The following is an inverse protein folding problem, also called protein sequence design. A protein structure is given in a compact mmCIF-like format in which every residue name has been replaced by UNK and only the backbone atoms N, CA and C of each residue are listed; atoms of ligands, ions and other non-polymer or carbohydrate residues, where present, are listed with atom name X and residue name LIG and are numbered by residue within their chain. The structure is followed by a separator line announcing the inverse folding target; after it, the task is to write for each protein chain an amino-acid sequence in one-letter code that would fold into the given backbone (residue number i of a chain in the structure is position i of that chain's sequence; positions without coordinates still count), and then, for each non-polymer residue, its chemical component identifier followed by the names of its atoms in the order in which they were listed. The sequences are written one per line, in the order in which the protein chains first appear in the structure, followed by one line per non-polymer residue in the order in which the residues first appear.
data_IF_520381931987
#
_entry.id   IF_520381931987
#
_cell.length_a   1.000
_cell.length_b   1.000
_cell.length_c   1.000
_cell.angle_alpha   90.00
_cell.angle_beta   90.00
_cell.angle_gamma   90.00
#
_symmetry.space_group_name_H-M   'P 1'
#
loop_
_entity.id
_entity.type
_entity.pdbx_description
1 polymer ?
#
# COMPACT_ATOMS: atom_id res chain seq x y z
N UNK A 1 -8.34 -8.13 14.99
CA UNK A 1 -9.38 -7.53 15.77
C UNK A 1 -10.53 -6.69 14.65
N UNK A 2 -11.40 -6.81 14.98
CA UNK A 2 -12.69 -6.44 13.97
C UNK A 2 -12.76 -4.88 13.88
N UNK A 3 -12.84 -4.47 15.43
CA UNK A 3 -12.58 -2.86 15.29
C UNK A 3 -11.71 -2.34 14.91
N UNK A 4 -10.27 -3.03 14.78
CA UNK A 4 -9.61 -2.37 13.98
C UNK A 4 -9.47 -2.24 12.50
N UNK A 5 -10.06 -3.78 11.71
CA UNK A 5 -10.44 -3.47 10.95
C UNK A 5 -11.16 -2.40 10.30
N UNK A 6 -12.10 -1.47 11.00
CA UNK A 6 -12.96 -0.82 10.92
C UNK A 6 -12.60 0.41 11.15
N UNK A 7 -11.87 0.33 12.11
CA UNK A 7 -11.30 2.02 12.23
C UNK A 7 -10.29 2.59 11.49
N UNK A 8 -9.63 1.35 11.20
CA UNK A 8 -8.07 1.34 10.17
C UNK A 8 -8.21 1.40 8.76
N UNK A 9 -9.26 1.88 7.80
CA UNK A 9 -9.23 1.44 6.77
C UNK A 9 -7.67 1.47 5.88
N UNK A 10 -7.58 0.64 4.96
CA UNK A 10 -6.30 -0.21 4.83
C UNK A 10 -5.11 1.06 3.81
N UNK A 11 -5.80 2.58 2.69
CA UNK A 11 -5.43 3.25 2.24
C UNK A 11 -5.19 4.77 3.60
N UNK A 12 -5.80 4.63 4.24
CA UNK A 12 -6.03 5.63 5.82
C UNK A 12 -5.24 5.25 6.46
N UNK A 13 -4.93 4.49 6.93
CA UNK A 13 -3.65 4.10 8.00
C UNK A 13 -2.38 4.21 7.76
N UNK A 14 -1.91 4.15 6.97
CA UNK A 14 -0.33 4.96 6.74
C UNK A 14 -0.99 6.31 6.99
N UNK A 15 -1.43 7.09 7.27
CA UNK A 15 -1.34 8.51 7.39
C UNK A 15 -1.50 8.69 8.81
N UNK A 16 -1.26 7.52 9.56
CA UNK A 16 -0.46 7.94 10.89
C UNK A 16 0.95 7.86 11.25
N UNK A 17 1.72 7.93 9.89
CA UNK A 17 2.94 7.38 9.41
C UNK A 17 3.73 8.62 8.65
N UNK A 18 3.23 9.40 8.06
CA UNK A 18 3.54 10.87 7.46
C UNK A 18 5.17 10.84 7.09
N UNK A 19 5.90 10.70 8.25
CA UNK A 19 7.82 10.31 7.71
C UNK A 19 7.85 9.25 6.58
N UNK A 20 7.41 8.25 6.73
CA UNK A 20 7.86 6.72 5.87
C UNK A 20 6.66 7.03 4.80
N UNK A 21 5.52 7.87 4.33
CA UNK A 21 5.10 7.76 3.36
C UNK A 21 5.09 8.84 2.15
N UNK A 22 5.61 8.75 1.03
CA UNK A 22 5.37 9.68 0.06
C UNK A 22 4.14 10.46 0.26
N UNK A 23 4.51 12.17 -0.14
CA UNK A 23 3.32 13.01 0.36
C UNK A 23 2.20 12.69 0.03
N UNK A 24 1.59 12.77 1.08
CA UNK A 24 -0.28 11.87 0.28
C UNK A 24 -1.26 13.09 0.89
N UNK A 25 -2.26 12.99 0.67
CA UNK A 25 -3.78 13.76 1.54
C UNK A 25 -4.63 13.09 0.92
N UNK A 26 -5.66 13.15 1.65
CA UNK A 26 -7.29 12.35 1.83
C UNK A 26 -8.01 13.79 1.92
N UNK A 27 -8.77 13.83 0.53
CA UNK A 27 -9.88 14.51 0.46
C UNK A 27 -11.04 14.88 -0.47
N UNK A 28 -12.07 15.20 -0.47
CA UNK A 28 -12.97 15.35 -1.31
C UNK A 28 -13.09 16.48 -2.16
N UNK A 29 -12.29 17.29 -1.09
CA UNK A 29 -12.62 19.00 -2.16
C UNK A 29 -11.01 19.18 -3.73
N UNK A 30 -12.15 19.16 -4.67
CA UNK A 30 -11.14 19.24 -5.66
C UNK A 30 -10.15 20.84 -5.71
N UNK A 31 -10.24 21.76 -4.60
CA UNK A 31 -9.21 22.46 -4.97
C UNK A 31 -8.25 22.40 -4.21
N UNK A 32 -8.55 21.45 -3.02
CA UNK A 32 -7.28 21.20 -2.07
C UNK A 32 -6.45 20.23 -3.28
N UNK A 33 -6.85 19.26 -4.13
CA UNK A 33 -6.14 18.40 -4.83
C UNK A 33 -5.50 18.38 -6.13
N UNK A 34 -5.87 20.18 -6.12
CA UNK A 34 -5.79 20.86 -7.50
C UNK A 34 -4.42 21.39 -6.63
N UNK A 35 -4.34 21.75 -5.67
CA UNK A 35 -3.40 22.65 -4.39
C UNK A 35 -2.36 21.59 -4.81
N UNK A 36 -2.47 19.85 -3.94
CA UNK A 36 -1.54 19.46 -4.03
C UNK A 36 -1.15 19.25 -5.39
N UNK A 37 -2.12 18.78 -6.77
CA UNK A 37 -1.09 18.44 -7.89
C UNK A 37 -0.66 19.57 -8.19
N UNK A 38 -0.57 20.70 -8.56
CA UNK A 38 -0.05 21.86 -8.38
C UNK A 38 1.25 21.91 -7.58
N UNK A 39 1.51 21.66 -6.52
CA UNK A 39 2.72 21.34 -5.52
C UNK A 39 3.87 20.61 -6.21
N UNK A 40 3.62 19.18 -6.00
CA UNK A 40 4.11 18.02 -6.57
C UNK A 40 4.20 17.27 -7.76
N UNK A 41 3.38 18.00 -8.63
CA UNK A 41 3.53 17.48 -10.45
C UNK A 41 2.39 16.71 -10.75
N UNK A 42 3.15 15.53 -10.73
CA UNK A 42 2.55 14.17 -11.10
C UNK A 42 2.31 13.37 -9.79
N UNK A 43 1.09 12.25 -9.83
CA UNK A 43 0.63 11.73 -8.65
C UNK A 43 -0.44 11.15 -8.99
N UNK A 44 -0.68 10.33 -7.74
CA UNK A 44 -1.96 8.86 -7.84
C UNK A 44 -2.99 9.48 -7.30
N UNK A 45 -3.79 9.11 -7.74
CA UNK A 45 -5.20 8.83 -7.22
C UNK A 45 -5.64 7.42 -6.90
N UNK A 46 -5.97 7.28 -5.57
CA UNK A 46 -6.79 6.10 -5.39
C UNK A 46 -7.91 6.11 -4.22
N UNK A 47 -9.27 5.48 -5.33
CA UNK A 47 -10.29 5.36 -4.39
C UNK A 47 -9.78 5.04 -2.55
N UNK A 48 -10.65 5.80 -1.83
CA UNK A 48 -10.39 5.04 -0.40
C UNK A 48 -10.19 3.90 -0.20
N UNK A 49 -11.49 3.10 -0.52
CA UNK A 49 -12.08 1.57 -0.43
C UNK A 49 -12.02 1.15 -1.92
N UNK A 50 -11.68 -0.03 -1.32
CA UNK A 50 -11.33 -1.15 -2.87
C UNK A 50 -10.12 -1.87 -3.01
N UNK A 51 -9.99 -3.04 -3.32
CA UNK A 51 -8.67 -3.53 -3.50
C UNK A 51 -8.61 -3.69 -4.95
N UNK A 52 -7.16 -4.76 -5.25
CA UNK A 52 -6.73 -4.98 -6.54
C UNK A 52 -6.08 -3.62 -7.82
N UNK A 53 -6.12 -2.71 -6.56
CA UNK A 53 -5.63 -1.58 -8.04
C UNK A 53 -6.73 -1.03 -8.66
N UNK A 54 -8.13 -1.20 -8.06
CA UNK A 54 -9.27 -0.63 -8.92
C UNK A 54 -9.23 0.38 -8.86
N UNK A 55 -9.43 1.34 -9.96
CA UNK A 55 -9.76 3.30 -10.13
C UNK A 55 -7.93 3.86 -9.87
N UNK A 56 -7.44 2.99 -9.23
CA UNK A 56 -5.56 3.87 -9.29
C UNK A 56 -5.65 4.49 -10.87
N UNK A 57 -4.92 5.75 -10.86
CA UNK A 57 -5.24 6.72 -11.87
C UNK A 57 -3.55 7.31 -11.90
N UNK A 58 -2.28 8.03 -12.58
CA UNK A 58 -2.02 8.48 -12.56
C UNK A 58 -2.45 9.75 -13.20
N UNK A 59 -2.14 11.04 -12.23
CA UNK A 59 -2.65 12.76 -13.23
C UNK A 59 -1.37 13.45 -13.00
N UNK A 60 -1.24 14.34 -13.76
CA UNK A 60 -0.06 14.93 -14.32
C UNK A 60 -0.58 16.35 -14.11
N UNK A 61 0.54 17.37 -13.82
CA UNK A 61 -0.44 18.67 -13.83
C UNK A 61 -0.32 19.55 -14.86
N UNK A 62 0.41 18.92 -15.90
CA UNK A 62 -0.22 19.49 -17.04
C UNK A 62 -1.64 19.01 -17.69
N UNK A 63 -2.27 18.27 -17.44
CA UNK A 63 -3.30 17.79 -18.12
C UNK A 63 -4.53 18.44 -18.28
N UNK A 64 -5.26 18.78 -19.51
CA UNK A 64 -6.16 19.36 -19.96
C UNK A 64 -7.04 18.65 -19.03
N UNK A 65 -8.59 20.35 -18.36
CA UNK A 65 -9.26 19.58 -17.98
C UNK A 65 -9.59 19.03 -16.37
N UNK A 66 -7.88 19.10 -16.10
CA UNK A 66 -7.93 18.46 -14.31
C UNK A 66 -8.95 19.15 -13.52
N UNK A 67 -9.64 20.23 -13.56
CA UNK A 67 -11.26 19.96 -12.25
C UNK A 67 -12.05 19.37 -12.92
N UNK A 68 -12.26 19.68 -13.92
CA UNK A 68 -13.38 18.36 -14.40
C UNK A 68 -13.12 16.59 -14.41
N UNK A 69 -11.96 16.45 -14.47
CA UNK A 69 -11.73 15.01 -14.67
C UNK A 69 -11.81 14.26 -13.14
N UNK A 70 -11.44 15.48 -11.96
CA UNK A 70 -11.09 15.51 -10.52
C UNK A 70 -12.52 14.95 -10.27
N UNK A 71 -13.34 15.97 -10.49
CA UNK A 71 -15.07 16.45 -9.97
C UNK A 71 -15.23 14.54 -10.66
N UNK A 72 -15.36 14.27 -11.88
CA UNK A 72 -16.12 12.66 -12.49
C UNK A 72 -15.28 11.69 -11.86
N UNK A 73 -14.51 11.66 -11.59
CA UNK A 73 -13.32 10.90 -10.47
C UNK A 73 -14.11 10.71 -9.36
N UNK A 74 -14.34 11.82 -8.33
CA UNK A 74 -14.96 11.46 -7.20
C UNK A 74 -16.04 10.99 -7.20
N UNK A 75 -17.27 11.64 -7.89
CA UNK A 75 -18.43 11.08 -8.41
C UNK A 75 -18.33 9.56 -9.07
N UNK A 76 -17.41 8.63 -9.56
CA UNK A 76 -17.19 7.86 -10.10
C UNK A 76 -17.60 6.68 -8.73
N UNK A 77 -16.04 7.26 -7.81
CA UNK A 77 -16.40 6.42 -6.35
C UNK A 77 -17.24 6.71 -5.57
N UNK A 78 -18.51 7.25 -5.63
CA UNK A 78 -19.37 7.39 -4.62
C UNK A 78 -19.39 8.55 -3.49
N UNK A 79 -18.88 9.42 -4.38
CA UNK A 79 -18.43 10.96 -3.56
C UNK A 79 -17.62 10.33 -1.93
N UNK A 80 -17.04 9.34 -2.05
CA UNK A 80 -16.08 9.17 -0.92
C UNK A 80 -14.59 9.96 -0.60
N UNK A 81 -13.86 10.31 -0.01
CA UNK A 81 -12.60 11.07 0.12
C UNK A 81 -11.96 10.43 -0.75
N UNK A 82 -11.08 10.45 -1.46
CA UNK A 82 -9.52 9.84 -2.47
C UNK A 82 -8.51 10.51 -1.78
N UNK A 83 -7.72 9.32 -1.99
CA UNK A 83 -6.17 9.26 -1.57
C UNK A 83 -5.26 10.00 -2.66
N UNK A 84 -4.94 10.84 -2.63
CA UNK A 84 -4.21 11.58 -3.76
C UNK A 84 -2.72 11.51 -3.00
N UNK A 85 -1.69 10.90 -3.86
CA UNK A 85 -0.21 10.92 -3.28
C UNK A 85 0.53 11.09 -4.44
N UNK A 86 1.32 11.66 -3.67
CA UNK A 86 3.10 11.87 -4.79
C UNK A 86 3.58 10.73 -5.57
N UNK A 87 3.81 10.99 -7.12
CA UNK A 87 4.14 9.82 -7.67
C UNK A 87 5.50 9.49 -7.86
N UNK A 88 5.87 8.25 -7.33
CA UNK A 88 6.84 7.58 -7.38
C UNK A 88 7.70 7.04 -8.64
N UNK A 89 8.39 7.57 -9.56
CA UNK A 89 9.00 7.19 -10.65
C UNK A 89 9.77 5.72 -10.56
N UNK A 90 10.17 5.52 -9.48
CA UNK A 90 11.00 4.33 -9.39
C UNK A 90 10.14 3.21 -9.15
N UNK A 91 8.66 3.50 -8.88
CA UNK A 91 7.64 2.04 -8.99
C UNK A 91 8.36 1.21 -10.48
N UNK A 92 8.71 1.42 -11.27
CA UNK A 92 9.59 0.81 -12.43
C UNK A 92 10.26 -0.44 -11.60
N UNK A 93 10.88 -0.26 -10.68
CA UNK A 93 12.05 -0.90 -10.53
C UNK A 93 11.14 -2.08 -9.31
N UNK A 94 9.95 -1.72 -9.18
CA UNK A 94 8.77 -2.57 -8.36
C UNK A 94 8.69 -2.23 -7.17
N UNK A 95 7.76 -2.76 -6.57
CA UNK A 95 6.79 -2.46 -5.39
C UNK A 95 7.32 -4.00 -4.53
N UNK A 96 7.56 -3.27 -3.53
CA UNK A 96 8.19 -4.71 -2.59
C UNK A 96 6.83 -4.86 -1.54
N UNK A 97 6.43 -5.83 -1.65
CA UNK A 97 5.37 -6.67 -0.35
C UNK A 97 6.28 -7.46 0.66
N UNK A 98 6.06 -6.80 1.47
CA UNK A 98 6.90 -6.69 2.89
C UNK A 98 5.44 -7.85 3.92
N UNK A 99 5.55 -9.40 4.04
CA UNK A 99 4.32 -9.42 5.37
C UNK A 99 4.64 -9.19 6.57
N UNK A 100 4.37 -9.12 7.38
CA UNK A 100 4.85 -8.59 8.82
C UNK A 100 3.67 -9.97 10.15
N UNK A 101 4.18 -10.96 10.92
CA UNK A 101 3.53 -11.22 11.62
C UNK A 101 3.79 -10.70 13.15
N UNK A 102 2.71 -10.36 13.80
CA UNK A 102 3.12 -10.12 15.03
C UNK A 102 4.19 -8.91 15.29
N UNK A 103 4.08 -7.79 14.06
CA UNK A 103 4.65 -6.62 13.66
C UNK A 103 6.16 -6.85 13.31
N UNK A 104 6.29 -8.16 12.92
CA UNK A 104 7.79 -8.40 12.79
C UNK A 104 8.03 -9.10 11.12
N UNK A 105 8.66 -8.80 10.29
CA UNK A 105 8.74 -9.03 8.97
C UNK A 105 8.76 -10.86 8.74
N UNK A 106 8.52 -11.15 8.05
CA UNK A 106 8.68 -13.13 7.98
C UNK A 106 8.55 -13.40 6.11
N UNK A 107 8.35 -12.03 5.46
CA UNK A 107 9.12 -12.41 3.96
C UNK A 107 8.98 -11.47 3.48
N UNK A 108 9.29 -11.32 2.28
CA UNK A 108 9.13 -10.36 1.41
C UNK A 108 9.24 -10.90 -0.31
N UNK A 109 8.38 -9.91 -0.90
CA UNK A 109 8.83 -10.00 -2.88
C UNK A 109 8.53 -8.68 -3.21
N UNK A 110 9.34 -8.89 -4.43
CA UNK A 110 9.31 -8.09 -5.46
C UNK A 110 8.70 -7.82 -6.29
N UNK A 111 7.61 -6.74 -6.37
CA UNK A 111 6.33 -7.47 -7.60
C UNK A 111 6.94 -6.23 -8.60
N UNK A 112 7.18 -6.71 -9.96
CA UNK A 112 7.41 -5.78 -10.72
C UNK A 112 6.44 -5.77 -11.79
N UNK A 113 6.23 -4.21 -12.00
CA UNK A 113 4.73 -4.35 -12.69
C UNK A 113 5.18 -4.57 -14.13
N UNK A 114 4.41 -4.63 -15.35
CA UNK A 114 4.31 -5.14 -16.57
C UNK A 114 4.77 -3.73 -17.59
N UNK A 115 5.08 -3.89 -18.03
CA UNK A 115 5.84 -2.97 -19.54
C UNK A 115 4.41 -2.07 -19.51
N UNK A 116 4.98 -0.78 -19.37
CA UNK A 116 3.78 0.18 -19.56
C UNK A 116 2.36 0.10 -18.39
N UNK A 117 2.65 -0.54 -17.36
CA UNK A 117 1.94 -0.56 -16.24
C UNK A 117 2.32 -0.03 -15.23
N UNK A 118 1.37 0.89 -14.43
CA UNK A 118 1.89 1.49 -13.16
C UNK A 118 1.59 0.65 -11.68
N UNK A 119 1.13 -0.15 -12.00
CA UNK A 119 0.36 -1.48 -11.23
C UNK A 119 1.07 -2.59 -11.19
N UNK A 120 1.85 -3.06 -9.93
CA UNK A 120 2.32 -4.07 -9.57
C UNK A 120 2.27 -5.07 -9.01
N UNK A 121 1.00 -5.09 -8.25
CA UNK A 121 -0.17 -6.03 -7.78
C UNK A 121 -0.49 -7.61 -8.75
N UNK A 122 0.26 -8.22 -8.25
CA UNK A 122 0.09 -9.78 -8.90
C UNK A 122 -1.52 -9.64 -9.63
N UNK A 123 -3.18 -9.48 -9.48
CA UNK A 123 -4.20 -9.31 -10.23
C UNK A 123 -4.04 -8.37 -11.79
N UNK A 124 -3.13 -7.31 -11.38
CA UNK A 124 -2.94 -6.52 -12.39
C UNK A 124 -1.64 -7.17 -13.31
N UNK A 125 -0.54 -8.64 -13.55
CA UNK A 125 0.14 -9.02 -14.09
C UNK A 125 1.38 -8.61 -13.25
N UNK A 126 1.88 -8.23 -12.25
CA UNK A 126 2.96 -7.93 -11.74
C UNK A 126 3.93 -9.15 -11.34
N UNK A 127 5.13 -9.20 -11.57
CA UNK A 127 5.61 -10.53 -11.91
C UNK A 127 6.42 -10.36 -10.58
N UNK A 128 6.25 -11.38 -9.92
CA UNK A 128 7.32 -11.97 -8.59
C UNK A 128 9.04 -12.24 -8.89
N UNK A 129 9.57 -11.37 -7.89
CA UNK A 129 10.93 -11.21 -7.95
C UNK A 129 11.37 -11.54 -6.66
N UNK A 130 12.49 -11.93 -6.24
CA UNK A 130 12.77 -12.56 -4.94
C UNK A 130 13.81 -11.24 -4.47
N UNK A 131 13.64 -10.89 -3.20
CA UNK A 131 14.26 -9.89 -2.50
C UNK A 131 14.74 -10.07 -1.13
N UNK A 132 15.37 -9.11 -0.93
CA UNK A 132 15.63 -8.90 1.01
C UNK A 132 15.39 -7.39 1.41
N UNK A 133 15.17 -7.43 2.40
CA UNK A 133 15.02 -6.30 2.97
C UNK A 133 15.94 -5.34 3.03
N UNK A 134 16.18 -3.85 2.51
CA UNK A 134 17.12 -3.26 2.68
C UNK A 134 17.21 -2.64 4.50
N UNK A 135 17.93 -1.93 5.07
CA UNK A 135 17.73 -0.98 5.87
C UNK A 135 16.64 -0.13 6.34
N UNK A 136 16.31 0.86 5.62
CA UNK A 136 15.08 1.71 5.20
C UNK A 136 13.93 0.57 5.66
N UNK A 137 14.20 -0.41 4.70
CA UNK A 137 12.71 -1.43 4.70
C UNK A 137 12.51 -1.95 6.44
N UNK A 138 13.91 -2.41 6.79
CA UNK A 138 13.37 -2.65 8.49
C UNK A 138 12.88 -1.94 9.15
N UNK A 139 13.61 -0.56 9.22
CA UNK A 139 13.22 0.60 9.85
C UNK A 139 11.68 1.36 9.88
N UNK A 140 10.92 0.54 8.65
CA UNK A 140 9.95 0.74 8.49
C UNK A 140 8.91 -0.01 8.88
N UNK A 141 9.25 -1.32 8.85
CA UNK A 141 8.54 -2.78 9.99
C UNK A 141 8.70 -1.98 11.68
N UNK A 142 10.23 -1.76 11.76
CA UNK A 142 10.21 -1.25 13.21
C UNK A 142 9.14 0.19 13.60
N UNK A 143 9.24 0.99 13.04
CA UNK A 143 8.45 2.04 13.04
C UNK A 143 6.73 1.67 13.27
N UNK A 144 6.28 0.88 12.26
CA UNK A 144 5.07 0.82 12.52
C UNK A 144 4.50 -0.10 13.19
N UNK A 145 5.64 -1.25 14.30
CA UNK A 145 5.41 -2.43 14.83
C UNK A 145 4.57 -2.17 15.80
N UNK A 146 4.85 -1.27 17.06
CA UNK A 146 3.95 -0.76 18.06
C UNK A 146 2.40 0.02 17.74
N UNK A 147 2.62 0.09 17.03
CA UNK A 147 1.03 0.29 16.07
C UNK A 147 0.48 -0.10 16.10
N UNK A 148 0.93 -1.55 15.16
CA UNK A 148 0.09 -2.96 14.62
C UNK A 148 0.07 -3.62 15.84
N UNK A 149 0.89 -3.59 16.65
CA UNK A 149 0.51 -4.56 18.13
C UNK A 149 -0.49 -3.83 19.06
N UNK A 150 -0.47 -2.50 18.89
CA UNK A 150 -1.35 -2.14 19.91
C UNK A 150 -3.28 -1.95 19.36
N UNK A 151 -3.04 -2.14 18.21
CA UNK A 151 -4.57 -2.54 17.41
C UNK A 151 -4.73 -3.81 17.26
N UNK A 152 -3.83 -4.78 17.95
CA UNK A 152 -4.28 -6.43 17.62
C UNK A 152 -3.92 -6.77 16.11
N UNK A 153 -3.71 -5.82 14.98
CA UNK A 153 -2.93 -6.23 13.67
C UNK A 153 -2.16 -7.07 13.59
N UNK A 154 -2.24 -8.17 14.04
CA UNK A 154 -0.82 -9.24 13.82
C UNK A 154 -0.47 -9.74 12.67
N UNK A 155 -1.06 -10.19 11.14
CA UNK A 155 -1.03 -10.16 10.21
C UNK A 155 -1.58 -9.01 9.47
N UNK A 156 -0.39 -8.57 8.41
CA UNK A 156 -0.33 -6.92 7.32
C UNK A 156 0.54 -7.18 6.85
N UNK A 157 0.39 -7.00 5.21
CA UNK A 157 1.26 -6.87 3.99
C UNK A 157 1.20 -5.10 4.16
N UNK A 158 2.78 -4.93 4.36
CA UNK A 158 3.19 -3.54 3.71
C UNK A 158 3.69 -3.39 2.28
N UNK A 159 3.37 -2.37 1.68
CA UNK A 159 4.11 -1.96 0.26
C UNK A 159 4.49 -1.18 0.59
N UNK A 160 6.12 -0.54 0.11
CA UNK A 160 7.03 -0.32 0.04
C UNK A 160 7.44 0.21 -1.49
N UNK A 161 7.78 0.90 -1.87
CA UNK A 161 8.33 1.69 -3.14
C UNK A 161 9.42 2.66 -3.10
N UNK A 162 10.72 2.56 -3.70
CA UNK A 162 11.89 3.59 -3.42
C UNK A 162 12.04 3.48 -1.79
N UNK A 163 11.60 3.07 -0.83
CA UNK A 163 12.16 2.99 0.59
C UNK A 163 10.93 4.21 1.31
N UNK A 164 9.66 3.96 0.60
CA UNK A 164 8.23 5.04 1.18
C UNK A 164 7.37 3.55 1.18
N UNK A 165 6.41 3.78 2.59
CA UNK A 165 5.40 3.33 3.00
C UNK A 165 4.28 3.44 1.72
N UNK A 166 3.88 3.27 1.24
CA UNK A 166 2.73 3.17 -0.07
C UNK A 166 1.16 2.65 0.41
N UNK A 167 1.33 1.17 1.64
CA UNK A 167 0.14 0.67 1.76
C UNK A 167 0.43 -0.27 2.67
N UNK A 168 -0.48 -0.44 3.67
CA UNK A 168 -0.79 -1.07 4.96
C UNK A 168 -1.92 -2.20 4.45
N UNK A 169 -1.65 -3.08 4.36
CA UNK A 169 -3.01 -4.41 3.95
C UNK A 169 -3.18 -5.22 5.12
N UNK A 170 -4.59 -4.97 5.66
CA UNK A 170 -4.84 -5.55 6.72
C UNK A 170 -5.96 -6.55 7.19
N UNK A 171 -6.40 -6.95 5.78
CA UNK A 171 -7.74 -7.42 5.66
C UNK A 171 -7.31 -8.96 5.26
N UNK A 172 -6.37 -9.04 4.05
CA UNK A 172 -6.03 -10.56 3.55
C UNK A 172 -4.68 -9.79 2.52
N UNK A 173 -3.99 -9.72 3.01
CA UNK A 173 -2.74 -10.02 2.50
C UNK A 173 -1.87 -10.86 1.53
N UNK A 174 -1.58 -10.54 0.04
CA UNK A 174 -1.28 -11.81 -0.65
C UNK A 174 -0.06 -11.66 -0.78
N UNK A 175 0.69 -12.61 -1.73
CA UNK A 175 2.15 -12.46 -1.48
C UNK A 175 2.76 -14.10 -1.01
N UNK A 176 2.30 -14.77 -0.07
CA UNK A 176 2.90 -15.94 0.50
C UNK A 176 3.34 -17.09 -0.06
N UNK A 177 2.24 -17.71 -1.23
CA UNK A 177 2.76 -18.41 -2.15
C UNK A 177 4.18 -18.29 -3.23
N UNK A 178 4.11 -16.85 -3.37
CA UNK A 178 4.89 -15.90 -4.06
C UNK A 178 6.36 -16.23 -3.55
N UNK A 179 6.67 -15.84 -1.93
CA UNK A 179 7.46 -15.98 -0.83
C UNK A 179 7.49 -17.40 -0.66
N UNK A 180 7.12 -18.28 -0.70
CA UNK A 180 7.48 -19.99 -0.52
C UNK A 180 8.15 -20.60 -1.29
N UNK A 181 7.62 -20.11 -2.55
CA UNK A 181 8.17 -20.67 -3.77
C UNK A 181 9.73 -20.00 -4.35
N UNK A 182 10.04 -18.77 -3.79
CA UNK A 182 10.97 -18.54 -4.24
C UNK A 182 12.15 -18.45 -2.66
N UNK A 183 12.03 -18.76 -1.20
CA UNK A 183 12.95 -18.79 -0.35
C UNK A 183 12.86 -20.13 0.33
N UNK A 184 12.05 -21.25 -0.46
CA UNK A 184 11.37 -22.55 -0.18
C UNK A 184 11.39 -22.40 1.29
N UNK A 185 10.37 -21.91 1.82
CA UNK A 185 9.22 -21.71 3.25
C UNK A 185 8.49 -22.21 2.92
N UNK A 186 7.69 -22.16 4.36
CA UNK A 186 6.22 -22.26 4.88
C UNK A 186 5.39 -21.49 5.64
N UNK A 187 5.35 -20.30 5.19
CA UNK A 187 5.07 -18.99 5.87
C UNK A 187 3.72 -19.20 6.28
N UNK A 188 2.85 -20.20 5.87
CA UNK A 188 1.48 -20.54 6.32
C UNK A 188 1.26 -21.34 7.50
N UNK A 189 2.59 -22.25 7.98
CA UNK A 189 2.97 -22.82 8.97
C UNK A 189 3.01 -21.75 10.57
N UNK A 190 4.05 -21.03 9.93
CA UNK A 190 4.53 -19.54 10.74
C UNK A 190 3.11 -18.84 11.27
N UNK A 191 1.98 -18.39 10.20
CA UNK A 191 1.18 -17.94 10.50
C UNK A 191 -0.09 -18.83 11.52
N UNK A 192 -0.25 -19.85 10.87
CA UNK A 192 -1.33 -20.95 11.59
C UNK A 192 -0.45 -21.24 13.25
N UNK A 193 0.74 -21.34 13.71
CA UNK A 193 1.20 -21.74 14.63
C UNK A 193 1.03 -20.04 15.42
N UNK A 194 1.33 -19.34 14.88
CA UNK A 194 1.13 -18.29 15.86
C UNK A 194 -0.32 -17.77 16.31
N UNK A 195 -1.06 -17.77 15.76
CA UNK A 195 -2.29 -18.02 15.80
C UNK A 195 -2.73 -18.61 17.02
N UNK A 196 -2.49 -20.27 16.84
CA UNK A 196 -3.09 -21.13 17.61
C UNK A 196 -2.31 -20.56 18.86
N UNK A 197 -0.96 -20.39 18.91
CA UNK A 197 -0.40 -19.65 20.32
C UNK A 197 -1.47 -18.53 21.02
N UNK A 198 -1.53 -17.85 20.51
CA UNK A 198 -2.32 -16.58 21.05
C UNK A 198 -4.29 -16.98 21.46
N UNK A 199 -4.38 -18.07 21.03
CA UNK A 199 -5.73 -18.33 21.31
C UNK A 199 -5.66 -19.24 23.05
N UNK A 200 -4.68 -20.16 23.09
CA UNK A 200 -4.10 -21.00 23.73
C UNK A 200 -3.52 -20.06 24.88
#
# INVERSE_FOLDING_TARGET
NSLSLRNYPEKHIMMNFPSLTPPTIISLEVKSILDFINKYGTVILKPAYGNGGIGIKKIDKTQINLKQLLTKYIKTFGSNPIVVQKFLPKYIHGDKRVILLGGNPIGAVLRVPAKNEIKSNFHAGGKPKKTVLTEKDKFICQTIKKFLIKNKLYFVGIDIIDGYLTEINITSPTGIHEINKMDNVQLEKKIINFFVKKIN
#
